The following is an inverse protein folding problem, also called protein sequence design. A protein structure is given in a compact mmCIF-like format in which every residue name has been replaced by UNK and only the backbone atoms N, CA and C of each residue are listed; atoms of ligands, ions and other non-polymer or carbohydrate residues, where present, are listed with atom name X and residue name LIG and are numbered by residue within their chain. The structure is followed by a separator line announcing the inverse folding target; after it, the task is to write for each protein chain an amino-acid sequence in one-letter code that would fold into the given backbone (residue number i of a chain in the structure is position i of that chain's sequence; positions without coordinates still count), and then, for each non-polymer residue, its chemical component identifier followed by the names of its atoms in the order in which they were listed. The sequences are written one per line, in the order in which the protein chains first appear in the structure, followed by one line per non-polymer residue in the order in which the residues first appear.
data_IF_427165237585
#
_entry.id   IF_427165237585
#
_cell.length_a   1.000
_cell.length_b   1.000
_cell.length_c   1.000
_cell.angle_alpha   90.00
_cell.angle_beta   90.00
_cell.angle_gamma   90.00
#
_symmetry.space_group_name_H-M   'P 1'
#
loop_
_entity.id
_entity.type
_entity.pdbx_description
1 polymer ?
#
# COMPACT_ATOMS: atom_id res chain seq x y z
N UNK A 1 9.25 -0.12 -11.02
CA UNK A 1 8.14 -0.66 -9.92
C UNK A 1 7.74 -1.60 -10.53
N UNK A 2 7.64 -3.36 -10.17
CA UNK A 2 6.78 -3.88 -10.27
C UNK A 2 5.32 -4.00 -9.30
N UNK A 3 4.53 -5.04 -9.51
CA UNK A 3 3.40 -5.08 -8.89
C UNK A 3 2.73 -6.51 -9.48
N UNK A 4 2.58 -7.15 -8.21
CA UNK A 4 2.04 -8.68 -8.45
C UNK A 4 0.31 -9.00 -7.82
N UNK A 5 -0.23 -9.03 -8.09
CA UNK A 5 -1.75 -9.07 -7.67
C UNK A 5 -2.35 -10.55 -7.36
N UNK A 6 -2.47 -10.91 -6.32
CA UNK A 6 -2.84 -12.03 -5.86
C UNK A 6 -4.11 -12.05 -4.61
N UNK A 7 -4.75 -13.25 -5.28
CA UNK A 7 -6.04 -13.55 -3.93
C UNK A 7 -5.13 -14.68 -3.16
N UNK A 8 -5.49 -13.91 -1.72
CA UNK A 8 -4.90 -14.47 -0.58
C UNK A 8 -6.21 -15.11 0.19
N UNK A 9 -7.87 -14.88 0.09
CA UNK A 9 -8.57 -15.72 0.28
C UNK A 9 -10.14 -15.05 -0.13
N UNK A 10 -11.10 -15.68 0.10
CA UNK A 10 -12.36 -15.16 0.04
C UNK A 10 -12.48 -13.41 0.19
N UNK A 11 -12.12 -12.59 -0.67
CA UNK A 11 -11.98 -10.95 -0.29
C UNK A 11 -10.88 -10.14 0.17
N UNK A 12 -9.96 -10.91 0.48
CA UNK A 12 -8.75 -10.15 0.07
C UNK A 12 -7.52 -10.81 -0.37
N UNK A 13 -6.96 -9.19 -1.22
CA UNK A 13 -6.02 -9.11 -2.25
C UNK A 13 -4.87 -8.79 -1.43
N UNK A 14 -3.37 -9.70 -2.61
CA UNK A 14 -2.40 -9.04 -1.71
C UNK A 14 -1.69 -8.14 -2.87
N UNK A 15 -1.29 -6.88 -2.86
CA UNK A 15 -0.54 -6.34 -4.15
C UNK A 15 1.22 -6.61 -3.38
N UNK A 16 1.77 -7.52 -4.21
CA UNK A 16 3.51 -7.75 -3.73
C UNK A 16 4.23 -6.52 -4.74
N UNK A 17 4.71 -5.43 -3.92
CA UNK A 17 5.37 -4.02 -4.49
C UNK A 17 7.06 -4.95 -4.48
N UNK A 18 7.31 -4.34 -6.01
CA UNK A 18 8.89 -4.33 -5.69
C UNK A 18 9.50 -3.09 -6.68
N UNK A 19 10.96 -2.93 -6.41
CA UNK A 19 11.96 -2.09 -6.79
C UNK A 19 11.87 -0.94 -6.17
N UNK A 20 11.49 0.02 -6.47
CA UNK A 20 11.49 1.76 -5.98
C UNK A 20 10.24 2.11 -5.68
N UNK A 21 9.54 3.03 -5.15
CA UNK A 21 8.73 3.85 -5.05
C UNK A 21 9.23 5.00 -4.40
N UNK A 22 8.96 5.70 -6.27
CA UNK A 22 9.45 7.53 -5.93
C UNK A 22 8.52 8.42 -6.90
N UNK A 23 8.84 9.24 -7.00
CA UNK A 23 8.29 10.17 -7.98
C UNK A 23 7.43 9.51 -9.46
N UNK A 24 8.64 8.75 -10.10
CA UNK A 24 8.52 8.12 -11.27
C UNK A 24 7.85 6.66 -11.43
N UNK A 25 7.48 6.47 -10.53
CA UNK A 25 7.13 5.28 -9.93
C UNK A 25 5.37 4.80 -9.20
N UNK A 26 5.06 6.26 -8.47
CA UNK A 26 3.89 6.37 -7.23
C UNK A 26 2.46 5.98 -8.02
N UNK A 27 2.39 6.94 -9.33
CA UNK A 27 1.35 6.94 -9.80
C UNK A 27 0.87 5.05 -10.00
N UNK A 28 1.66 4.41 -10.33
CA UNK A 28 1.16 2.70 -10.51
C UNK A 28 1.01 2.39 -9.08
N UNK A 29 1.50 2.38 -8.60
CA UNK A 29 0.79 1.80 -7.40
C UNK A 29 -0.53 2.42 -7.02
N UNK A 30 -1.03 3.36 -6.76
CA UNK A 30 -2.52 4.51 -7.00
C UNK A 30 -3.31 3.32 -7.88
N UNK A 31 -2.97 3.68 -9.08
CA UNK A 31 -3.46 2.88 -10.00
C UNK A 31 -3.83 2.01 -9.97
N UNK A 32 -2.92 0.52 -9.96
CA UNK A 32 -3.26 -0.72 -9.32
C UNK A 32 -4.29 -1.01 -8.38
N UNK A 33 -4.52 0.36 -6.77
CA UNK A 33 -5.48 -0.44 -6.52
C UNK A 33 -6.19 0.34 -6.39
N UNK A 34 -6.22 1.47 -7.59
CA UNK A 34 -7.79 2.07 -7.94
C UNK A 34 -8.26 0.83 -9.15
N UNK A 35 -7.52 -0.06 -9.58
CA UNK A 35 -7.80 -0.99 -10.44
C UNK A 35 -8.72 -2.18 -9.67
N UNK A 36 -7.88 -2.74 -8.61
CA UNK A 36 -8.29 -3.93 -7.63
C UNK A 36 -9.62 -3.37 -6.79
N UNK A 37 -9.62 -2.15 -6.32
CA UNK A 37 -10.92 -1.51 -5.49
C UNK A 37 -12.25 -1.46 -6.75
N UNK A 38 -12.03 -1.15 -8.03
CA UNK A 38 -12.85 -0.98 -8.99
C UNK A 38 -13.92 -2.27 -9.38
N UNK A 39 -12.46 -3.07 -9.71
CA UNK A 39 -13.14 -4.36 -10.23
C UNK A 39 -13.53 -5.62 -9.57
N UNK A 40 -12.28 -5.84 -8.16
CA UNK A 40 -12.83 -7.14 -7.41
C UNK A 40 -13.20 -6.74 -6.06
N UNK A 41 -13.27 -5.32 -6.12
CA UNK A 41 -14.27 -5.03 -5.17
C UNK A 41 -13.81 -5.34 -3.75
N UNK A 42 -12.58 -5.85 -2.99
CA UNK A 42 -12.23 -6.79 -2.00
C UNK A 42 -12.69 -6.19 -1.05
N UNK A 43 -13.21 -6.84 0.46
CA UNK A 43 -13.36 -6.36 1.42
C UNK A 43 -11.52 -5.77 2.38
N UNK A 44 -10.82 -6.44 1.90
CA UNK A 44 -9.38 -5.96 2.16
C UNK A 44 -7.93 -6.14 1.43
N UNK A 45 -7.44 -4.85 1.04
CA UNK A 45 -6.26 -4.69 0.35
C UNK A 45 -4.61 -4.84 1.07
N UNK A 46 -3.69 -5.82 1.10
CA UNK A 46 -2.70 -5.70 1.46
C UNK A 46 -1.63 -5.52 0.88
N UNK A 47 -0.85 -4.22 1.13
CA UNK A 47 0.46 -3.77 0.29
C UNK A 47 1.73 -4.66 0.52
N UNK A 48 2.43 -5.14 0.42
CA UNK A 48 3.24 -6.29 0.87
C UNK A 48 5.01 -5.19 0.41
N UNK A 49 5.48 -4.61 1.03
CA UNK A 49 6.60 -4.13 0.89
C UNK A 49 7.53 -4.99 0.70
N UNK A 50 7.58 -6.41 0.86
CA UNK A 50 8.87 -7.18 0.88
C UNK A 50 9.71 -6.85 -0.40
N UNK A 51 9.23 -6.92 -1.54
CA UNK A 51 10.31 -6.58 -2.51
C UNK A 51 10.92 -4.52 -2.73
N UNK A 52 10.57 -4.21 -1.79
CA UNK A 52 11.06 -2.50 -1.76
C UNK A 52 12.20 -2.16 -1.65
N UNK A 53 13.26 -1.60 -2.68
CA UNK A 53 14.27 -1.25 -2.04
C UNK A 53 14.80 0.24 -1.75
N UNK A 54 13.54 1.10 -2.04
CA UNK A 54 13.12 2.28 -1.75
C UNK A 54 11.82 3.04 -1.51
N UNK A 55 12.07 3.65 -0.53
CA UNK A 55 10.80 4.72 -0.61
C UNK A 55 11.06 6.30 -0.83
N UNK A 56 10.70 6.89 -1.23
CA UNK A 56 11.06 8.74 -0.95
C UNK A 56 9.59 8.86 -0.63
N UNK A 57 9.72 10.48 -0.11
CA UNK A 57 8.39 11.47 0.14
C UNK A 57 6.94 11.22 -0.41
N UNK A 58 7.64 10.67 -1.79
CA UNK A 58 6.42 10.87 -2.98
C UNK A 58 5.93 9.57 -2.82
N UNK A 59 6.34 8.33 -2.68
CA UNK A 59 6.14 7.13 -2.66
C UNK A 59 5.23 6.95 -1.30
N UNK A 60 5.64 7.60 -0.02
CA UNK A 60 4.68 7.36 1.14
C UNK A 60 3.60 7.93 0.74
N UNK A 61 3.61 9.17 0.11
CA UNK A 61 2.46 9.95 -0.05
C UNK A 61 1.86 9.19 -1.31
N UNK A 62 2.01 8.20 -1.87
CA UNK A 62 1.23 7.08 -2.76
C UNK A 62 0.66 6.45 -1.38
N UNK A 63 1.57 5.57 -0.43
CA UNK A 63 0.66 4.43 -0.02
C UNK A 63 -0.39 5.20 1.15
N UNK A 64 -0.27 6.43 1.02
CA UNK A 64 -1.39 7.20 2.05
C UNK A 64 -2.45 7.99 1.29
N UNK A 65 -2.27 7.60 0.38
CA UNK A 65 -3.09 8.12 -0.76
C UNK A 65 -4.39 7.22 -1.42
N UNK A 66 -3.81 6.19 -1.73
CA UNK A 66 -4.14 4.38 -1.79
C UNK A 66 -4.82 4.40 -0.47
N UNK A 67 -4.93 4.08 0.35
CA UNK A 67 -5.04 4.09 1.84
C UNK A 67 -6.80 4.92 1.91
N UNK A 68 -6.46 5.82 1.39
CA UNK A 68 -8.05 6.69 1.95
C UNK A 68 -8.82 6.59 0.82
N UNK A 69 -8.23 6.63 -0.73
CA UNK A 69 -8.40 5.71 -1.23
C UNK A 69 -9.73 4.58 -1.13
N UNK A 70 -8.98 3.80 -0.88
CA UNK A 70 -9.47 2.32 -0.13
C UNK A 70 -10.58 2.72 1.10
N UNK A 71 -10.21 3.49 1.79
CA UNK A 71 -11.22 3.51 2.72
C UNK A 71 -12.20 4.34 2.49
N UNK A 72 -12.54 5.24 1.27
CA UNK A 72 -13.57 6.09 0.66
C UNK A 72 -14.28 4.96 -0.19
N UNK A 73 -14.39 3.60 0.20
CA UNK A 73 -15.06 2.51 -0.62
C UNK A 73 -15.26 1.45 0.53
N UNK A 74 -15.25 1.77 2.25
CA UNK A 74 -15.13 0.75 2.94
C UNK A 74 -14.89 -0.22 2.79
N UNK A 75 -13.28 -0.26 2.25
CA UNK A 75 -12.38 -1.22 1.95
C UNK A 75 -11.14 -1.24 2.78
N UNK A 76 -10.50 -2.37 3.49
CA UNK A 76 -9.43 -1.90 4.70
C UNK A 76 -8.01 -2.02 3.75
N UNK A 77 -7.05 -1.25 4.19
CA UNK A 77 -6.41 -1.21 2.92
C UNK A 77 -4.64 -1.05 4.33
N UNK A 78 -3.95 -2.20 4.38
CA UNK A 78 -2.69 -2.36 5.39
C UNK A 78 -1.61 -2.28 4.59
N UNK A 79 -0.70 -2.14 5.33
CA UNK A 79 0.72 -2.09 4.48
C UNK A 79 1.18 -3.35 5.35
N UNK A 80 2.50 -4.23 4.69
CA UNK A 80 3.07 -5.42 5.73
C UNK A 80 4.46 -5.39 5.25
N UNK A 81 5.41 -5.75 5.45
CA UNK A 81 6.40 -6.10 5.78
C UNK A 81 7.61 -4.82 5.07
N UNK A 82 7.28 -3.77 6.19
CA UNK A 82 8.49 -2.57 5.76
C UNK A 82 9.73 -3.12 6.28
N UNK A 83 10.61 -3.23 5.12
CA UNK A 83 11.92 -3.22 6.13
C UNK A 83 12.96 -2.12 5.88
N UNK A 84 14.55 -2.43 6.60
CA UNK A 84 15.51 -1.42 5.83
C UNK A 84 15.60 -0.02 5.79
N UNK A 85 15.42 0.52 4.54
CA UNK A 85 15.48 1.99 4.53
C UNK A 85 13.80 2.56 4.36
N UNK A 86 13.07 1.71 3.91
CA UNK A 86 11.56 1.74 3.40
C UNK A 86 10.84 1.92 4.97
N UNK A 87 11.06 1.14 5.69
CA UNK A 87 10.87 0.99 7.67
C UNK A 87 11.34 2.12 7.67
N UNK A 88 12.68 3.03 7.61
CA UNK A 88 13.12 4.16 8.36
C UNK A 88 12.45 4.88 7.70
N UNK A 89 12.43 5.18 6.61
CA UNK A 89 11.67 6.09 5.83
C UNK A 89 9.85 6.69 6.83
N UNK A 90 9.29 5.61 6.50
CA UNK A 90 7.98 5.77 6.93
C UNK A 90 8.14 5.84 8.61
N UNK A 91 8.74 5.52 9.49
CA UNK A 91 9.10 5.72 10.98
C UNK A 91 9.83 6.91 10.75
N UNK A 92 10.28 7.66 10.13
CA UNK A 92 10.70 9.54 10.36
C UNK A 92 9.23 10.32 10.09
N UNK A 93 8.79 9.98 8.64
CA UNK A 93 7.71 10.35 8.34
C UNK A 93 6.39 10.11 9.41
N UNK A 94 6.37 9.51 10.31
CA UNK A 94 5.54 9.04 11.51
C UNK A 94 4.46 8.62 10.97
N UNK A 95 4.39 7.45 9.58
CA UNK A 95 3.53 7.21 8.51
C UNK A 95 3.23 5.61 8.71
N UNK A 96 4.25 4.82 9.76
CA UNK A 96 4.38 3.48 10.12
C UNK A 96 3.20 3.23 10.33
N UNK A 97 2.96 3.71 11.77
CA UNK A 97 2.12 3.04 12.54
C UNK A 97 0.29 3.38 11.87
N UNK A 98 0.40 4.50 11.13
CA UNK A 98 -0.99 4.81 10.18
C UNK A 98 -1.13 3.56 8.96
N UNK A 99 -0.11 3.19 8.33
CA UNK A 99 -0.16 2.37 7.49
C UNK A 99 -0.09 1.16 7.68
N UNK A 100 0.85 0.40 8.88
CA UNK A 100 0.41 -0.94 9.19
C UNK A 100 -0.50 -1.39 9.97
N UNK A 101 -1.10 -0.20 10.98
CA UNK A 101 -2.18 -0.47 11.54
C UNK A 101 -3.79 -0.45 11.44
N UNK A 102 -4.47 -1.72 12.02
CA UNK A 102 -5.72 -1.44 11.45
C UNK A 102 -6.32 -0.20 11.96
N UNK A 103 -7.56 0.42 10.86
CA UNK A 103 -7.98 1.52 11.34
C UNK A 103 -8.73 1.73 12.66
N UNK A 104 -8.12 2.59 13.68
CA UNK A 104 -9.01 2.82 15.23
C UNK A 104 -10.00 3.80 14.38
N UNK A 105 -11.29 2.39 14.71
CA UNK A 105 -12.44 2.99 14.78
C UNK A 105 -12.85 4.30 15.33
N UNK A 106 -13.08 5.09 15.02
CA UNK A 106 -13.34 6.73 15.77
C UNK A 106 -15.38 6.75 15.68
#
# INVERSE_FOLDING_TARGET
MRIDTHLVNDGVIRLAVSGELDLGTADLLTDAVGEVLTTARPAEVIIDLAGLSLCDSTGVDALLRARADAAAQAVQLTVINPRGIVRRVLDLTGTLDRLTGVPALL
#
